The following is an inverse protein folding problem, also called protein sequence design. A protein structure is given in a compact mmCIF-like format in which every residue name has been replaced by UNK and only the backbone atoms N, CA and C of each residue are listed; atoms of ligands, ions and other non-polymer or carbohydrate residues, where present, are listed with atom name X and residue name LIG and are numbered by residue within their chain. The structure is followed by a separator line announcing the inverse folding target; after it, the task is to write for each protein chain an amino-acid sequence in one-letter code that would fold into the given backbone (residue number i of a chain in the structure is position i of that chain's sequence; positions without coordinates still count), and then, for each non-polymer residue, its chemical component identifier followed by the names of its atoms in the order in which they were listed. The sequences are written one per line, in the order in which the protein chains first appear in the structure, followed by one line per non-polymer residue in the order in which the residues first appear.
data_IF_184757465043
#
_entry.id   IF_184757465043
#
_cell.length_a   1.000
_cell.length_b   1.000
_cell.length_c   1.000
_cell.angle_alpha   90.00
_cell.angle_beta   90.00
_cell.angle_gamma   90.00
#
_symmetry.space_group_name_H-M   'P 1'
#
loop_
_entity.id
_entity.type
_entity.pdbx_description
1 polymer ?
#
# COMPACT_ATOMS: atom_id res chain seq x y z
N UNK A 1 -28.35 3.49 -30.70
CA UNK A 1 -27.15 3.72 -30.23
C UNK A 1 -27.46 4.24 -28.45
N UNK A 2 -26.58 3.13 -27.78
CA UNK A 2 -26.82 3.38 -26.45
C UNK A 2 -25.13 3.11 -25.77
N UNK A 3 -24.59 4.88 -25.49
CA UNK A 3 -23.99 5.82 -24.87
C UNK A 3 -23.51 4.81 -23.36
N UNK A 4 -23.43 3.83 -23.22
CA UNK A 4 -22.90 3.60 -21.83
C UNK A 4 -21.70 4.46 -21.28
N UNK A 5 -22.59 6.13 -20.21
CA UNK A 5 -22.02 6.57 -19.40
C UNK A 5 -21.50 5.99 -18.43
N UNK A 6 -20.10 4.77 -18.56
CA UNK A 6 -20.36 4.38 -16.99
C UNK A 6 -19.45 5.25 -15.91
N UNK A 7 -20.48 5.58 -15.35
CA UNK A 7 -20.34 6.67 -14.23
C UNK A 7 -19.68 6.00 -13.18
N UNK A 8 -18.46 7.28 -13.30
CA UNK A 8 -17.03 7.03 -12.65
C UNK A 8 -17.79 6.89 -11.13
N UNK A 9 -16.75 5.68 -10.36
CA UNK A 9 -17.60 5.65 -9.06
C UNK A 9 -17.65 6.48 -8.01
N UNK A 10 -18.28 6.63 -7.02
CA UNK A 10 -18.49 7.64 -6.44
C UNK A 10 -17.05 8.25 -5.57
N UNK A 11 -16.54 7.00 -4.81
CA UNK A 11 -14.70 6.82 -4.60
C UNK A 11 -13.54 7.68 -5.18
N UNK A 12 -14.24 7.84 -6.63
CA UNK A 12 -12.83 8.61 -7.49
C UNK A 12 -13.11 10.15 -7.73
N UNK A 13 -14.39 10.42 -7.70
CA UNK A 13 -14.61 12.10 -7.11
C UNK A 13 -13.98 12.53 -5.74
N UNK A 14 -14.04 11.79 -4.53
CA UNK A 14 -13.65 11.67 -3.29
C UNK A 14 -12.29 11.54 -3.28
N UNK A 15 -11.51 11.15 -4.32
CA UNK A 15 -10.08 10.85 -4.57
C UNK A 15 -9.41 12.73 -5.43
N UNK A 16 -9.97 12.85 -6.17
CA UNK A 16 -9.81 14.44 -6.45
C UNK A 16 -9.58 15.25 -5.36
N UNK A 17 -10.40 15.30 -4.57
CA UNK A 17 -10.44 15.97 -3.55
C UNK A 17 -9.55 15.94 -2.49
N UNK A 18 -8.88 14.72 -2.46
CA UNK A 18 -7.99 14.01 -1.50
C UNK A 18 -6.57 14.19 -1.77
N UNK A 19 -6.62 14.31 -3.46
CA UNK A 19 -5.02 14.55 -3.62
C UNK A 19 -4.54 15.68 -2.41
N UNK A 20 -3.57 15.59 -1.29
CA UNK A 20 -2.86 15.98 -0.65
C UNK A 20 -2.08 16.07 -2.06
N UNK A 21 -1.36 17.61 -1.95
CA UNK A 21 0.04 18.04 -2.98
C UNK A 21 1.03 16.77 -2.29
N UNK A 22 1.85 15.37 -3.29
CA UNK A 22 2.64 14.91 -2.54
C UNK A 22 3.91 16.16 -1.94
N UNK A 23 4.22 16.31 -1.41
CA UNK A 23 5.69 16.76 -1.34
C UNK A 23 6.21 16.94 -2.29
N UNK A 24 6.54 17.87 -3.19
CA UNK A 24 7.68 18.08 -3.81
C UNK A 24 8.72 17.20 -3.71
N UNK A 25 9.15 17.04 -2.39
CA UNK A 25 10.34 16.28 -2.50
C UNK A 25 10.26 15.02 -2.32
N UNK A 26 8.94 14.31 -2.18
CA UNK A 26 8.88 12.73 -2.57
C UNK A 26 8.84 12.32 -3.58
N UNK A 27 8.24 13.18 -4.71
CA UNK A 27 8.42 13.33 -5.94
C UNK A 27 10.00 13.29 -6.26
N UNK A 28 10.79 14.19 -6.10
CA UNK A 28 12.23 14.28 -6.40
C UNK A 28 12.79 12.87 -6.08
N UNK A 29 12.66 12.24 -4.89
CA UNK A 29 12.97 11.51 -4.02
C UNK A 29 12.93 10.35 -4.94
N UNK A 30 11.61 10.13 -5.35
CA UNK A 30 11.45 8.58 -6.45
C UNK A 30 11.99 8.79 -7.72
N UNK A 31 12.76 9.63 -8.23
CA UNK A 31 14.14 9.61 -9.40
C UNK A 31 15.44 9.74 -8.60
N UNK A 32 15.61 9.22 -7.66
CA UNK A 32 16.99 9.84 -7.11
C UNK A 32 16.91 7.93 -6.10
N UNK A 33 17.54 6.63 -6.46
CA UNK A 33 16.94 5.77 -6.13
C UNK A 33 17.33 5.09 -4.76
N UNK A 34 18.76 6.06 -4.65
CA UNK A 34 19.42 6.09 -2.88
C UNK A 34 18.50 6.50 -1.94
N UNK A 35 17.82 7.99 -2.63
CA UNK A 35 16.80 8.82 -1.49
C UNK A 35 16.02 8.10 -1.30
N UNK A 36 15.61 6.80 -2.55
CA UNK A 36 13.72 6.58 -2.65
C UNK A 36 14.11 5.05 -1.81
N UNK A 37 14.93 4.18 -1.83
CA UNK A 37 15.92 3.15 -0.39
C UNK A 37 15.36 3.70 0.93
N UNK A 38 15.89 5.11 1.10
CA UNK A 38 15.57 6.21 2.77
C UNK A 38 14.41 6.44 2.89
N UNK A 39 13.30 6.49 2.17
CA UNK A 39 12.13 6.52 2.03
C UNK A 39 11.06 5.15 2.75
N UNK A 40 10.43 5.90 3.59
CA UNK A 40 9.47 4.45 4.15
C UNK A 40 8.21 4.60 2.73
N UNK A 41 7.60 3.10 2.91
CA UNK A 41 6.75 3.16 1.87
C UNK A 41 5.72 1.54 2.03
N UNK A 42 4.63 1.87 1.56
CA UNK A 42 3.72 0.38 1.52
C UNK A 42 3.45 -0.76 0.75
N UNK A 43 3.98 -1.40 1.47
CA UNK A 43 4.25 -2.75 1.06
C UNK A 43 3.04 -3.25 0.82
N UNK A 44 2.56 -4.07 -0.33
CA UNK A 44 1.50 -5.53 -0.72
C UNK A 44 1.90 -6.52 -0.51
N UNK A 45 1.15 -6.71 0.86
CA UNK A 45 0.97 -8.62 0.84
C UNK A 45 0.55 -9.08 0.70
N UNK A 46 1.22 -10.13 0.45
CA UNK A 46 -0.16 -11.62 -0.34
C UNK A 46 0.05 -12.95 0.34
N UNK A 47 -0.77 -13.81 0.24
CA UNK A 47 -0.43 -15.37 0.84
C UNK A 47 -1.63 -15.74 0.30
N UNK A 48 -1.52 -17.11 -0.76
CA UNK A 48 -2.25 -17.83 -1.15
C UNK A 48 -2.58 -18.40 -0.31
N UNK A 49 -2.20 -18.89 0.93
CA UNK A 49 -2.35 -19.43 2.16
C UNK A 49 -3.25 -19.06 3.09
N UNK A 50 -3.02 -17.46 3.16
CA UNK A 50 -2.61 -16.50 4.36
C UNK A 50 -4.64 -16.29 3.74
N UNK A 51 -5.08 -15.55 2.45
CA UNK A 51 -6.53 -15.61 2.60
C UNK A 51 -7.04 -16.04 1.15
N UNK A 52 -8.37 -16.50 0.83
CA UNK A 52 -9.11 -16.22 -0.35
C UNK A 52 -8.66 -15.45 -1.29
N UNK A 53 -8.51 -15.54 -2.71
CA UNK A 53 -8.83 -14.72 -3.68
C UNK A 53 -7.99 -13.33 -3.40
N UNK A 54 -7.92 -12.41 -4.14
CA UNK A 54 -7.28 -11.03 -4.21
C UNK A 54 -6.81 -10.13 -2.94
N UNK A 55 -7.03 -10.69 -1.86
CA UNK A 55 -6.59 -10.12 -0.84
C UNK A 55 -5.24 -10.02 -0.29
N UNK A 56 -4.97 -8.78 -0.57
CA UNK A 56 -3.97 -8.35 0.31
C UNK A 56 -3.79 -7.60 1.53
N UNK A 57 -2.67 -7.16 2.67
CA UNK A 57 -2.64 -6.77 3.41
C UNK A 57 -1.65 -5.68 2.98
N UNK A 58 -1.58 -4.44 3.61
CA UNK A 58 -0.78 -3.08 3.43
C UNK A 58 0.13 -3.59 4.64
N UNK A 59 1.35 -3.16 4.67
CA UNK A 59 2.28 -3.01 5.62
C UNK A 59 3.10 -1.92 5.37
N UNK A 60 3.54 -0.94 6.46
CA UNK A 60 4.28 0.38 6.44
C UNK A 60 6.03 -0.23 6.19
N UNK A 61 6.37 0.01 5.17
CA UNK A 61 8.12 -0.27 5.32
C UNK A 61 8.98 0.89 5.60
N UNK A 62 10.37 0.82 6.08
CA UNK A 62 10.62 1.83 6.82
C UNK A 62 12.17 0.97 5.99
N UNK A 63 13.24 1.76 6.11
CA UNK A 63 14.65 1.86 5.84
C UNK A 63 15.53 0.41 6.36
N UNK A 64 14.63 0.68 7.65
CA UNK A 64 15.21 -0.38 9.07
C UNK A 64 14.64 -1.08 9.65
N UNK A 65 13.21 -1.39 8.54
CA UNK A 65 12.36 -3.02 8.98
C UNK A 65 13.42 -3.98 8.15
N UNK A 66 12.81 -4.93 9.34
CA UNK A 66 13.56 -6.03 8.91
C UNK A 66 12.50 -7.00 7.98
N UNK A 67 12.65 -8.27 7.14
CA UNK A 67 11.70 -9.23 6.78
C UNK A 67 10.94 -9.78 8.08
N UNK A 68 11.86 -10.17 9.12
CA UNK A 68 11.13 -10.58 10.05
C UNK A 68 10.09 -9.57 10.88
N UNK A 69 10.21 -8.17 10.92
CA UNK A 69 9.26 -7.20 11.55
C UNK A 69 8.28 -7.01 10.14
N UNK A 70 8.22 -7.13 9.26
CA UNK A 70 7.56 -7.14 8.02
C UNK A 70 6.47 -8.17 8.05
N UNK A 71 6.72 -9.33 8.06
CA UNK A 71 6.30 -10.50 8.36
C UNK A 71 5.24 -10.82 9.40
N UNK A 72 5.73 -10.14 10.65
CA UNK A 72 5.49 -10.37 11.88
C UNK A 72 3.84 -9.27 11.53
N UNK A 73 4.21 -8.18 11.10
CA UNK A 73 3.06 -7.45 11.17
C UNK A 73 2.00 -7.85 10.03
N UNK A 74 2.46 -7.98 8.87
CA UNK A 74 1.52 -8.80 8.01
C UNK A 74 0.19 -9.85 8.54
N UNK A 75 1.22 -10.75 9.42
CA UNK A 75 0.53 -11.93 9.89
C UNK A 75 -0.33 -11.56 11.67
N UNK A 76 0.02 -10.08 12.03
CA UNK A 76 -1.23 -9.52 12.98
C UNK A 76 -2.33 -8.93 12.20
N UNK A 77 -2.04 -8.84 10.80
CA UNK A 77 -3.21 -8.07 9.56
C UNK A 77 -4.07 -8.81 9.52
N UNK A 78 -3.90 -10.14 8.99
CA UNK A 78 -4.00 -11.16 8.92
C UNK A 78 -4.79 -12.06 9.72
N UNK A 79 -4.57 -11.54 11.31
CA UNK A 79 -4.92 -12.46 12.60
C UNK A 79 -4.48 -13.58 12.87
N UNK A 80 -3.45 -13.94 12.04
CA UNK A 80 -2.38 -15.27 12.37
C UNK A 80 -1.62 -14.79 13.12
N UNK A 81 -1.24 -13.88 13.94
CA UNK A 81 -0.16 -14.01 14.73
C UNK A 81 -0.28 -15.17 16.10
N UNK A 82 1.09 -15.98 16.17
CA UNK A 82 1.05 -16.08 17.49
C UNK A 82 0.63 -15.68 18.45
N UNK A 83 -0.23 -16.41 19.73
CA UNK A 83 -0.38 -15.99 20.42
C UNK A 83 0.93 -15.70 21.30
N UNK A 84 0.86 -15.00 22.39
CA UNK A 84 1.68 -15.46 23.35
C UNK A 84 1.64 -16.11 24.36
#
# INVERSE_FOLDING_TARGET
ANSGSGGRWASEKKLAELVDPVPEASARAASDPDRQRQLPCILKIFGGDLSRGANYKSVLATPRSTARQLVREALERYGLAPGD
#
